data_IF_733369542098
#
_entry.id   IF_733369542098
#
_cell.length_a   1.000
_cell.length_b   1.000
_cell.length_c   1.000
_cell.angle_alpha   90.00
_cell.angle_beta   90.00
_cell.angle_gamma   90.00
#
_symmetry.space_group_name_H-M   'P 1'
#
loop_
_entity.id
_entity.type
_entity.pdbx_description
1 polymer ?
#
# COMPACT_ATOMS: atom_id res chain seq x y z
N UNK A 1 -3.25 -16.30 0.98
CA UNK A 1 -4.34 -15.66 0.16
C UNK A 1 -5.39 -16.29 -0.72
N UNK A 2 -4.42 -16.78 -1.95
CA UNK A 2 -4.71 -17.69 -3.15
C UNK A 2 -5.21 -19.47 -2.82
N UNK A 3 -4.92 -19.76 -1.09
CA UNK A 3 -5.23 -20.95 -0.99
C UNK A 3 -6.78 -20.80 -0.04
N UNK A 4 -6.92 -19.71 0.29
CA UNK A 4 -8.36 -19.58 1.30
C UNK A 4 -9.47 -19.11 0.49
N UNK A 5 -10.78 -19.95 1.18
CA UNK A 5 -11.92 -19.74 0.98
C UNK A 5 -12.36 -17.73 0.98
N UNK A 6 -11.92 -17.01 1.92
CA UNK A 6 -11.99 -16.22 2.61
C UNK A 6 -11.04 -15.62 3.02
N UNK A 7 -10.24 -14.00 2.38
CA UNK A 7 -9.33 -13.52 3.16
C UNK A 7 -9.98 -12.45 4.37
N UNK A 8 -9.37 -11.96 5.17
CA UNK A 8 -10.22 -10.86 5.57
C UNK A 8 -9.16 -10.18 6.24
N UNK A 9 -8.82 -8.60 5.88
CA UNK A 9 -8.23 -7.47 5.93
C UNK A 9 -7.98 -7.29 8.00
N UNK A 10 -7.08 -7.15 8.23
CA UNK A 10 -7.13 -6.92 9.88
C UNK A 10 -6.71 -5.11 9.82
N UNK A 11 -7.99 -4.60 9.44
CA UNK A 11 -7.70 -2.86 9.53
C UNK A 11 -8.54 -2.33 10.67
N UNK A 12 -8.82 -2.74 11.52
CA UNK A 12 -9.84 -2.64 12.64
C UNK A 12 -8.46 -2.45 14.07
N UNK A 13 -7.41 -3.45 13.38
CA UNK A 13 -6.57 -3.28 14.68
C UNK A 13 -5.15 -1.61 14.67
N UNK A 14 -4.82 -1.57 15.88
CA UNK A 14 -3.87 -0.45 16.44
C UNK A 14 -2.58 -0.42 15.33
N UNK A 15 -2.73 0.76 14.41
CA UNK A 15 -1.82 1.23 13.07
C UNK A 15 -0.27 1.36 14.02
N UNK A 16 0.71 0.71 13.67
CA UNK A 16 1.69 1.24 14.26
C UNK A 16 2.91 1.62 13.37
N UNK A 17 3.86 2.82 14.14
CA UNK A 17 4.44 3.47 13.14
C UNK A 17 5.73 2.46 13.41
N UNK A 18 6.11 3.03 11.86
CA UNK A 18 7.88 2.03 11.59
C UNK A 18 7.89 0.91 11.42
N UNK A 19 6.47 0.18 10.94
CA UNK A 19 6.51 -1.32 10.64
C UNK A 19 5.82 -1.21 9.04
N UNK A 20 5.57 -2.27 8.22
CA UNK A 20 4.82 -2.66 7.40
C UNK A 20 3.73 -1.37 6.74
N UNK A 21 2.98 -1.37 7.51
CA UNK A 21 1.58 -0.52 7.26
C UNK A 21 1.38 0.39 6.05
N UNK A 22 2.42 1.10 6.18
CA UNK A 22 2.63 2.76 5.32
C UNK A 22 3.91 2.44 4.47
N UNK A 23 4.55 1.74 4.72
CA UNK A 23 6.15 1.50 4.17
C UNK A 23 6.34 -0.09 3.35
N UNK A 24 7.55 0.11 2.50
CA UNK A 24 8.31 -1.06 2.50
C UNK A 24 9.65 -0.97 1.48
N UNK A 25 10.59 -1.68 1.24
CA UNK A 25 11.05 -1.81 1.02
C UNK A 25 11.68 -2.26 -0.75
N UNK A 26 12.31 -1.81 -1.37
CA UNK A 26 12.63 -2.56 -2.48
C UNK A 26 14.39 -2.36 -2.57
N UNK A 27 15.13 -3.53 -3.25
CA UNK A 27 16.83 -3.14 -3.44
C UNK A 27 16.64 -2.88 -4.98
N UNK A 28 18.07 -1.39 -4.70
CA UNK A 28 18.42 -1.32 -6.29
C UNK A 28 19.79 -1.26 -6.08
N UNK A 29 20.84 -1.74 -7.00
CA UNK A 29 21.92 -2.37 -7.01
C UNK A 29 22.69 -2.33 -5.60
N UNK A 30 21.67 -3.28 -5.04
CA UNK A 30 22.36 -3.72 -3.69
C UNK A 30 21.92 -3.18 -2.24
N UNK A 31 21.69 -1.63 -2.46
CA UNK A 31 21.24 -0.79 -1.30
C UNK A 31 19.58 -0.95 -1.32
N UNK A 32 18.89 -0.84 -0.04
CA UNK A 32 17.70 -1.02 0.30
C UNK A 32 17.14 0.93 0.35
N UNK A 33 16.11 0.89 -0.56
CA UNK A 33 15.34 1.74 -0.29
C UNK A 33 14.22 1.52 -0.05
N UNK A 34 13.62 2.86 0.77
CA UNK A 34 12.56 2.42 1.53
C UNK A 34 11.18 3.59 0.52
N UNK A 35 10.15 2.51 0.58
CA UNK A 35 9.00 3.55 -0.07
C UNK A 35 7.66 3.68 0.82
N UNK A 36 7.81 4.37 1.41
CA UNK A 36 7.31 5.40 2.87
C UNK A 36 6.28 6.09 2.12
N UNK A 37 4.44 5.46 2.44
CA UNK A 37 3.91 6.72 2.22
C UNK A 37 3.07 7.70 3.99
N UNK A 38 3.89 9.02 3.39
CA UNK A 38 3.58 9.62 4.90
C UNK A 38 2.23 9.96 5.54
N UNK A 39 2.24 9.49 6.81
CA UNK A 39 0.62 10.02 7.21
C UNK A 39 0.13 10.62 8.75
N UNK A 40 -0.95 11.19 8.87
CA UNK A 40 -0.94 11.97 9.49
C UNK A 40 -0.86 11.32 10.95
N UNK A 41 -0.17 11.87 11.72
CA UNK A 41 -0.08 11.46 13.22
C UNK A 41 0.62 12.30 14.16
N UNK A 42 0.09 13.35 13.83
CA UNK A 42 0.35 14.67 14.61
C UNK A 42 -0.90 14.85 15.55
N UNK A 43 -0.86 14.53 16.97
CA UNK A 43 -1.75 15.02 18.07
C UNK A 43 -2.84 13.12 18.08
N UNK A 44 -2.20 12.14 17.22
CA UNK A 44 -2.95 10.91 17.49
C UNK A 44 -2.24 10.05 17.90
N UNK A 45 -2.25 10.05 18.71
CA UNK A 45 -1.33 9.00 20.09
C UNK A 45 -1.93 7.04 18.96
N UNK A 46 -3.29 6.91 19.16
CA UNK A 46 -3.79 5.70 18.79
C UNK A 46 -4.83 5.90 17.72
N UNK A 47 -4.67 4.96 16.47
CA UNK A 47 -5.58 5.13 15.78
C UNK A 47 -5.56 3.62 15.09
N UNK A 48 -6.92 3.42 14.72
CA UNK A 48 -6.82 2.22 13.82
C UNK A 48 -5.91 2.05 12.18
N UNK A 49 -5.55 1.10 11.59
CA UNK A 49 -5.41 0.79 10.46
C UNK A 49 -6.71 1.41 9.60
N UNK A 50 -7.69 1.59 9.78
CA UNK A 50 -8.67 1.79 8.88
C UNK A 50 -8.69 3.40 8.84
N UNK A 51 -8.45 4.17 10.45
CA UNK A 51 -8.63 5.77 10.33
C UNK A 51 -7.24 6.34 9.64
N UNK A 52 -6.17 5.63 9.44
CA UNK A 52 -4.74 6.69 9.15
C UNK A 52 -5.47 7.19 7.74
N UNK A 53 -4.86 8.69 7.69
CA UNK A 53 -4.97 9.39 6.93
C UNK A 53 -3.40 9.89 6.09
N UNK A 54 -3.71 9.48 4.72
CA UNK A 54 -2.84 10.44 3.97
C UNK A 54 -1.98 11.55 4.54
N UNK A 55 -1.07 11.97 4.89
CA UNK A 55 -0.22 13.08 4.86
C UNK A 55 0.13 13.89 3.49
N UNK A 56 -0.94 14.32 2.44
CA UNK A 56 -0.62 15.49 1.40
C UNK A 56 0.61 16.78 1.81
N UNK A 57 0.28 17.60 2.80
CA UNK A 57 0.83 18.39 3.03
C UNK A 57 2.44 17.80 2.80
N UNK A 58 3.26 16.51 2.74
CA UNK A 58 4.76 15.78 1.82
C UNK A 58 4.34 15.58 0.61
N UNK A 59 5.10 16.43 -0.54
CA UNK A 59 5.27 15.60 -1.56
C UNK A 59 5.84 14.66 -1.59
N UNK A 60 4.81 12.84 -1.99
CA UNK A 60 5.68 12.16 -1.31
C UNK A 60 5.70 11.12 -3.25
N UNK A 61 4.16 11.43 -3.48
CA UNK A 61 3.69 10.46 -4.80
C UNK A 61 5.42 9.96 -5.61
N UNK A 62 5.80 11.57 -5.92
CA UNK A 62 7.00 11.58 -7.32
C UNK A 62 8.36 10.84 -6.48
N UNK A 63 8.63 10.81 -5.43
CA UNK A 63 9.66 9.93 -4.98
C UNK A 63 9.08 8.69 -4.85
N UNK A 64 8.29 8.41 -4.45
CA UNK A 64 7.51 6.82 -4.32
C UNK A 64 8.01 6.36 -6.00
N UNK A 65 6.95 6.98 -6.84
CA UNK A 65 7.26 6.37 -8.67
C UNK A 65 8.67 6.51 -8.71
N UNK A 66 9.48 7.39 -8.33
CA UNK A 66 10.82 7.64 -8.67
C UNK A 66 11.76 6.32 -8.34
N UNK A 67 11.60 5.99 -6.80
CA UNK A 67 11.92 4.59 -6.34
C UNK A 67 11.96 3.52 -7.14
N UNK A 68 10.67 3.27 -7.33
CA UNK A 68 10.05 2.11 -7.79
C UNK A 68 11.02 1.90 -9.55
N UNK A 69 10.95 3.14 -9.70
CA UNK A 69 11.49 3.21 -11.43
C UNK A 69 13.19 2.71 -11.53
N UNK A 70 13.73 3.24 -10.12
CA UNK A 70 14.75 3.19 -10.18
C UNK A 70 15.56 1.59 -9.48
N UNK A 71 14.68 1.19 -9.03
CA UNK A 71 15.10 -0.27 -8.78
C UNK A 71 14.17 -1.15 -9.51
N UNK A 72 13.30 -0.84 -10.60
CA UNK A 72 12.98 -1.64 -11.20
C UNK A 72 12.50 -1.38 -12.75
N UNK A 73 13.29 -0.29 -13.15
CA UNK A 73 12.84 0.44 -14.46
C UNK A 73 13.57 -0.61 -15.67
N UNK A 74 14.44 -1.38 -15.75
CA UNK A 74 15.22 -1.99 -16.26
C UNK A 74 15.15 -3.08 -16.35
N UNK A 75 13.72 -3.63 -16.06
CA UNK A 75 13.24 -5.13 -15.77
C UNK A 75 12.50 -5.34 -17.08
N UNK A 76 12.11 -6.85 -17.62
CA UNK A 76 11.61 -6.71 -18.88
C UNK A 76 9.97 -6.45 -18.04
N UNK A 77 9.68 -6.45 -17.14
CA UNK A 77 8.35 -6.71 -15.89
C UNK A 77 7.82 -5.02 -15.69
N UNK A 78 8.52 -4.07 -16.02
CA UNK A 78 8.15 -2.96 -15.14
C UNK A 78 7.12 -2.28 -15.74
N UNK A 79 6.88 -2.40 -17.21
CA UNK A 79 5.51 -1.70 -17.82
C UNK A 79 4.43 -2.26 -17.10
N UNK A 80 4.43 -3.51 -16.97
CA UNK A 80 3.39 -4.11 -15.91
C UNK A 80 3.61 -3.45 -14.23
N UNK A 81 4.44 -3.72 -14.13
CA UNK A 81 4.50 -3.05 -12.87
C UNK A 81 4.65 -1.52 -12.68
N UNK A 82 4.58 -0.50 -13.62
CA UNK A 82 3.87 0.47 -13.64
C UNK A 82 2.42 0.36 -13.69
N UNK A 83 1.75 -0.19 -14.89
CA UNK A 83 0.19 -0.77 -14.75
C UNK A 83 -0.05 -1.06 -13.09
N UNK A 84 0.44 -1.55 -12.74
CA UNK A 84 -0.32 -2.07 -11.61
C UNK A 84 0.18 -1.00 -10.32
N UNK A 85 1.28 -0.31 -10.08
CA UNK A 85 1.21 0.47 -9.06
C UNK A 85 1.01 1.99 -8.80
N UNK A 86 0.98 3.00 -10.56
CA UNK A 86 0.93 4.38 -10.64
C UNK A 86 -0.28 4.54 -10.44
N UNK A 87 -1.53 3.82 -10.86
CA UNK A 87 -2.39 4.68 -10.98
C UNK A 87 -3.05 4.96 -9.63
N UNK A 88 -3.07 3.70 -8.54
CA UNK A 88 -3.48 4.34 -7.23
C UNK A 88 -2.98 5.34 -6.76
N UNK A 89 -0.99 5.24 -7.42
CA UNK A 89 -0.54 6.43 -6.70
C UNK A 89 -0.67 7.67 -7.05
N UNK A 90 -1.29 7.75 -8.04
CA UNK A 90 -1.57 9.21 -8.76
C UNK A 90 -3.14 9.27 -8.44
N UNK A 91 -3.65 8.71 -7.85
CA UNK A 91 -5.17 9.09 -6.76
C UNK A 91 -4.78 9.61 -5.67
N UNK A 92 -5.83 10.34 -5.14
CA UNK A 92 -5.91 11.16 -4.20
C UNK A 92 -6.51 10.30 -2.88
N UNK A 93 -6.16 9.28 -2.26
CA UNK A 93 -7.22 8.61 -1.48
C UNK A 93 -6.70 9.07 -0.05
N UNK A 94 -7.88 9.51 0.63
CA UNK A 94 -7.93 10.02 1.73
C UNK A 94 -7.33 9.35 2.84
N UNK A 95 -7.49 8.05 2.78
CA UNK A 95 -7.20 6.52 3.86
C UNK A 95 -6.17 5.86 3.23
N UNK A 96 -5.01 5.65 4.28
CA UNK A 96 -4.40 4.71 3.82
C UNK A 96 -4.77 3.23 3.47
N UNK A 97 -5.54 2.88 4.33
CA UNK A 97 -6.57 1.70 4.02
C UNK A 97 -6.66 1.35 2.45
N UNK A 98 -7.51 2.70 2.00
CA UNK A 98 -8.00 2.84 0.89
C UNK A 98 -6.92 2.14 -0.31
N UNK A 99 -5.89 3.15 -0.32
CA UNK A 99 -4.86 3.08 -1.19
C UNK A 99 -4.05 1.81 -1.40
N UNK A 100 -4.00 1.03 0.03
CA UNK A 100 -3.15 -0.31 0.37
C UNK A 100 -4.23 -1.46 -0.71
N UNK A 101 -5.73 -1.42 0.08
CA UNK A 101 -6.60 -1.76 -0.64
C UNK A 101 -6.74 -2.17 -2.50
N UNK A 102 -6.14 -0.96 -2.70
CA UNK A 102 -6.02 -0.72 -4.34
C UNK A 102 -5.06 -1.09 -4.78
N UNK A 103 -3.81 -1.29 -4.55
CA UNK A 103 -2.46 -1.86 -4.92
C UNK A 103 -2.72 -3.14 -4.84
N UNK A 104 -3.46 -3.49 -3.43
CA UNK A 104 -3.11 -5.49 -3.23
C UNK A 104 -3.78 -5.83 -4.25
N UNK A 105 -5.14 -5.25 -4.51
CA UNK A 105 -6.26 -5.81 -5.54
C UNK A 105 -5.87 -5.64 -6.94
N UNK A 106 -4.84 -4.51 -7.36
CA UNK A 106 -4.48 -4.54 -8.96
C UNK A 106 -3.52 -5.89 -8.99
N UNK A 107 -2.79 -5.97 -7.70
CA UNK A 107 -1.69 -7.19 -8.00
C UNK A 107 -2.67 -8.24 -7.91
N UNK A 108 -3.30 -8.49 -7.24
CA UNK A 108 -4.26 -9.76 -7.54
C UNK A 108 -5.01 -10.11 -8.74
N UNK A 109 -5.32 -9.19 -9.13
CA UNK A 109 -5.68 -9.28 -10.69
C UNK A 109 -4.60 -9.72 -11.71
N UNK A 110 -3.18 -9.13 -11.22
CA UNK A 110 -2.45 -9.45 -12.23
C UNK A 110 -2.35 -10.82 -12.36
N UNK A 111 -2.28 -11.55 -10.98
CA UNK A 111 -1.52 -12.90 -10.53
C UNK A 111 -3.02 -14.06 -11.07
N UNK A 112 -4.17 -13.45 -10.99
CA UNK A 112 -5.15 -14.08 -11.32
C UNK A 112 -5.92 -14.45 -9.73
N UNK A 113 -5.87 -13.99 -8.59
CA UNK A 113 -6.25 -14.58 -7.46
C UNK A 113 -7.38 -13.71 -7.30
N UNK A 114 -8.62 -14.82 -7.15
CA UNK A 114 -9.94 -14.52 -7.09
C UNK A 114 -10.40 -14.77 -5.55
N UNK A 115 -9.42 -14.94 -5.15
CA UNK A 115 -10.52 -15.22 -3.56
C UNK A 115 -11.42 -14.00 -3.15
N UNK A 116 -12.76 -14.15 -2.46
CA UNK A 116 -13.52 -13.19 -1.54
C UNK A 116 -12.57 -12.65 -0.38
N UNK A 117 -12.72 -11.50 -0.42
CA UNK A 117 -12.07 -10.37 0.79
C UNK A 117 -12.78 -9.81 1.41
N UNK A 118 -13.14 -9.79 2.44
CA UNK A 118 -13.44 -8.54 3.50
C UNK A 118 -12.73 -7.79 4.20
N UNK A 119 -13.40 -6.88 4.84
CA UNK A 119 -12.86 -6.01 5.86
C UNK A 119 -13.23 -5.89 7.50
N UNK A 120 -12.28 -6.10 8.23
CA UNK A 120 -12.74 -6.50 9.57
C UNK A 120 -13.55 -5.25 10.14
N UNK A 121 -12.67 -4.01 9.94
CA UNK A 121 -14.02 -3.06 10.21
C UNK A 121 -15.34 -2.60 9.68
N UNK A 122 -15.46 -3.67 8.63
CA UNK A 122 -17.13 -3.60 8.09
C UNK A 122 -18.04 -4.43 8.08
N UNK A 123 -17.39 -5.61 9.44
CA UNK A 123 -18.07 -6.95 9.30
C UNK A 123 -18.47 -6.57 10.82
N UNK A 124 -19.80 -7.30 10.98
CA UNK A 124 -20.53 -6.95 12.15
C UNK A 124 -19.59 -7.93 13.28
N UNK A 125 -20.07 -7.26 14.48
CA UNK A 125 -19.34 -7.98 15.84
C UNK A 125 -20.41 -8.94 16.21
#
# INVERSE_FOLDING_TARGET
MAQCDLFVYLDNVQFKKRYFENRNKVISNGEVLWLTVPVVTKGLQTQTICDVKIDYDQAWGGKYKGRLEHAYGKLPAWEDIKKITFPPLEKSFEKLVDLNLALINNIRDYLGIETPTARASKMPC
#
